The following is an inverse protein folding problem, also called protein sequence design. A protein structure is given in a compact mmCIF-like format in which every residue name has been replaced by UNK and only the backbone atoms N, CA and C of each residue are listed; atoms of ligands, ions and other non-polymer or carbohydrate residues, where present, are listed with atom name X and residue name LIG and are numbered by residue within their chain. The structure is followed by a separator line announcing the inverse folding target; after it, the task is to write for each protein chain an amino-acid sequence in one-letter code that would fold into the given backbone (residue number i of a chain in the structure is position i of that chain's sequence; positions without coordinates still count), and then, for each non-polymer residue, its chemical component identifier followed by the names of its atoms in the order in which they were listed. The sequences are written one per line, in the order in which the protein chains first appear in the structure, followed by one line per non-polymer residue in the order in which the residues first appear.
data_IF_123616082767
#
_entry.id   IF_123616082767
#
_cell.length_a   1.000
_cell.length_b   1.000
_cell.length_c   1.000
_cell.angle_alpha   90.00
_cell.angle_beta   90.00
_cell.angle_gamma   90.00
#
_symmetry.space_group_name_H-M   'P 1'
#
loop_
_entity.id
_entity.type
_entity.pdbx_description
1 polymer ?
#
# COMPACT_ATOMS: atom_id res chain seq x y z
N UNK A 1 33.15 -4.54 6.49
CA UNK A 1 32.64 -5.76 5.88
C UNK A 1 31.31 -6.98 6.46
N UNK A 2 30.66 -6.16 6.00
CA UNK A 2 29.39 -7.41 6.94
C UNK A 2 29.00 -8.16 5.55
N UNK A 3 29.40 -9.76 5.85
CA UNK A 3 28.93 -10.60 4.56
C UNK A 3 27.35 -10.49 4.87
N UNK A 4 27.02 -9.92 3.36
CA UNK A 4 25.42 -10.45 2.66
C UNK A 4 25.22 -11.83 2.58
N UNK A 5 25.38 -13.07 3.29
CA UNK A 5 24.47 -13.82 2.63
C UNK A 5 23.78 -14.32 1.88
N UNK A 6 24.21 -14.64 0.86
CA UNK A 6 22.89 -15.02 -0.04
C UNK A 6 21.74 -15.45 0.72
N UNK A 7 20.16 -15.15 0.36
CA UNK A 7 19.37 -15.54 0.83
C UNK A 7 19.06 -17.23 0.34
N UNK A 8 19.24 -18.05 0.27
CA UNK A 8 19.24 -19.34 -0.29
C UNK A 8 17.49 -19.12 0.07
N UNK A 9 16.96 -19.54 -1.29
CA UNK A 9 15.43 -19.68 -1.09
C UNK A 9 15.25 -20.84 -0.53
N UNK A 10 14.48 -20.37 0.18
CA UNK A 10 13.48 -21.90 1.50
C UNK A 10 12.77 -22.80 0.71
N UNK A 11 13.52 -23.95 0.47
CA UNK A 11 12.87 -25.19 0.19
C UNK A 11 11.53 -25.29 1.15
N UNK A 12 10.03 -25.41 0.93
CA UNK A 12 9.23 -25.77 1.80
C UNK A 12 9.22 -27.13 1.43
N UNK A 13 9.35 -28.17 2.67
CA UNK A 13 9.08 -29.81 2.40
C UNK A 13 7.82 -30.06 3.01
N UNK A 14 7.61 -30.90 2.95
CA UNK A 14 6.09 -31.52 3.15
C UNK A 14 5.52 -31.62 4.88
N UNK A 15 7.00 -31.72 5.61
CA UNK A 15 7.18 -31.59 7.07
C UNK A 15 6.85 -30.40 7.42
N UNK A 16 7.47 -29.01 6.81
CA UNK A 16 7.24 -27.75 6.99
C UNK A 16 5.76 -27.20 7.02
N UNK A 17 5.28 -27.81 5.84
CA UNK A 17 3.63 -27.13 5.61
C UNK A 17 2.63 -27.84 6.59
N UNK A 18 3.27 -29.29 7.21
CA UNK A 18 2.36 -29.95 8.00
C UNK A 18 2.14 -29.62 9.76
N UNK A 19 3.80 -28.43 9.78
CA UNK A 19 4.02 -28.24 10.70
C UNK A 19 3.04 -27.17 11.05
N UNK A 20 3.35 -26.24 10.09
CA UNK A 20 2.61 -25.06 9.64
C UNK A 20 1.10 -25.11 10.50
N UNK A 21 0.64 -26.17 9.68
CA UNK A 21 -0.68 -26.43 9.53
C UNK A 21 -1.35 -26.46 11.06
N UNK A 22 -0.38 -27.30 11.74
CA UNK A 22 -0.42 -27.67 12.80
C UNK A 22 -0.13 -26.37 13.81
N UNK A 23 0.85 -26.29 14.00
CA UNK A 23 1.07 -24.97 14.89
C UNK A 23 0.17 -23.73 14.76
N UNK A 24 -0.57 -23.24 13.24
CA UNK A 24 -1.28 -22.27 13.28
C UNK A 24 -2.46 -22.92 14.12
N UNK A 25 -3.07 -23.69 14.10
CA UNK A 25 -3.89 -24.24 14.90
C UNK A 25 -3.97 -24.60 16.44
N UNK A 26 -2.75 -25.09 16.87
CA UNK A 26 -2.30 -25.25 18.16
C UNK A 26 -2.24 -23.58 19.02
N UNK A 27 -1.66 -22.48 18.30
CA UNK A 27 -1.89 -21.44 18.44
C UNK A 27 -2.93 -20.19 17.97
N UNK A 28 -4.16 -20.43 17.99
CA UNK A 28 -5.07 -19.74 17.35
C UNK A 28 -5.28 -18.64 18.53
N UNK A 29 -4.90 -18.45 19.30
CA UNK A 29 -4.97 -17.28 20.03
C UNK A 29 -4.20 -16.03 19.75
N UNK A 30 -3.15 -16.32 18.93
CA UNK A 30 -2.57 -15.25 18.89
C UNK A 30 -2.49 -15.20 17.42
N UNK A 31 -3.63 -15.20 16.37
CA UNK A 31 -4.27 -14.71 15.32
C UNK A 31 -5.46 -14.20 15.49
N UNK A 32 -5.35 -13.38 16.49
CA UNK A 32 -6.63 -12.31 17.08
C UNK A 32 -7.44 -11.17 16.00
N UNK A 33 -6.95 -11.22 14.91
CA UNK A 33 -6.97 -10.28 14.06
C UNK A 33 -6.97 -8.96 14.12
N UNK A 34 -6.46 -8.69 15.41
CA UNK A 34 -5.60 -7.36 15.12
C UNK A 34 -4.13 -7.12 14.74
N UNK A 35 -3.83 -5.33 14.16
CA UNK A 35 -3.22 -5.05 13.47
C UNK A 35 -1.60 -5.51 13.95
N UNK A 36 -1.14 -6.14 13.02
CA UNK A 36 0.26 -6.79 13.13
C UNK A 36 0.42 -8.26 14.00
N UNK A 37 -1.00 -8.37 14.59
CA UNK A 37 -0.80 -9.95 15.54
C UNK A 37 -0.33 -10.82 14.92
N UNK A 38 -0.98 -11.36 13.44
CA UNK A 38 -0.49 -12.43 13.00
C UNK A 38 0.61 -12.46 12.00
N UNK A 39 1.17 -11.59 11.92
CA UNK A 39 2.87 -11.29 11.84
C UNK A 39 3.44 -11.98 12.98
N UNK A 40 3.01 -11.10 14.35
CA UNK A 40 4.00 -11.72 15.23
C UNK A 40 3.19 -13.18 15.43
N UNK A 41 2.28 -13.68 15.36
CA UNK A 41 2.23 -15.48 15.26
C UNK A 41 3.17 -16.47 14.40
N UNK A 42 3.31 -15.83 13.11
CA UNK A 42 4.22 -15.93 12.53
C UNK A 42 5.97 -15.79 12.78
N UNK A 43 6.01 -14.98 13.16
CA UNK A 43 7.96 -14.43 13.84
C UNK A 43 7.91 -15.93 14.99
N UNK A 44 6.93 -16.28 15.84
CA UNK A 44 7.06 -17.12 16.64
C UNK A 44 7.69 -18.89 16.19
N UNK A 45 6.09 -18.50 15.11
CA UNK A 45 6.72 -19.98 14.32
C UNK A 45 8.08 -20.42 13.81
N UNK A 46 8.25 -18.95 12.75
CA UNK A 46 9.53 -19.01 12.13
C UNK A 46 10.85 -19.40 13.39
N UNK A 47 10.78 -18.88 14.57
CA UNK A 47 11.81 -18.87 15.78
C UNK A 47 11.80 -20.38 16.18
N UNK A 48 10.89 -20.92 16.60
CA UNK A 48 10.52 -22.56 17.24
C UNK A 48 10.93 -23.54 15.92
N UNK A 49 10.35 -23.19 15.05
CA UNK A 49 10.74 -24.21 13.75
C UNK A 49 12.64 -24.03 13.05
N UNK A 50 12.86 -23.23 13.96
CA UNK A 50 14.55 -23.29 13.45
C UNK A 50 14.66 -22.56 12.17
N UNK A 51 13.84 -21.59 11.78
CA UNK A 51 13.72 -21.40 10.30
C UNK A 51 14.30 -19.94 10.11
N UNK A 52 14.66 -19.01 11.13
CA UNK A 52 15.10 -17.81 11.49
C UNK A 52 16.08 -17.68 10.74
N UNK A 53 16.05 -16.72 9.70
CA UNK A 53 17.16 -16.15 8.77
C UNK A 53 16.83 -17.07 7.63
N UNK A 54 16.30 -18.10 7.12
CA UNK A 54 15.76 -18.70 6.13
C UNK A 54 14.55 -18.33 5.74
N UNK A 55 13.79 -17.74 6.44
CA UNK A 55 12.27 -17.79 5.53
C UNK A 55 11.84 -16.79 6.88
N UNK A 56 10.95 -15.92 6.11
CA UNK A 56 10.70 -14.69 6.91
C UNK A 56 9.10 -15.25 7.23
N UNK A 57 8.61 -14.04 8.32
CA UNK A 57 7.38 -14.49 8.69
C UNK A 57 6.51 -13.64 7.76
N UNK A 58 6.38 -13.00 6.75
CA UNK A 58 5.88 -12.74 5.75
C UNK A 58 5.59 -13.87 4.89
N UNK A 59 6.82 -14.24 4.47
CA UNK A 59 6.52 -15.87 3.59
C UNK A 59 5.65 -17.27 4.33
N UNK A 60 5.90 -16.90 5.26
CA UNK A 60 4.96 -18.41 5.74
C UNK A 60 3.45 -17.52 6.21
N UNK A 61 2.90 -16.07 6.42
CA UNK A 61 1.91 -16.13 6.39
C UNK A 61 1.30 -16.08 4.95
N UNK A 62 2.07 -16.36 3.50
CA UNK A 62 1.70 -16.05 2.49
C UNK A 62 1.52 -17.49 2.09
N UNK A 63 2.48 -18.14 2.38
CA UNK A 63 1.95 -19.70 2.48
C UNK A 63 0.84 -20.33 3.10
N UNK A 64 -0.02 -19.74 3.93
CA UNK A 64 -1.22 -20.05 4.98
C UNK A 64 -1.66 -19.64 4.19
N UNK A 65 -1.94 -18.41 3.67
CA UNK A 65 -3.34 -17.85 2.88
C UNK A 65 -3.26 -18.45 1.06
N UNK A 66 -2.23 -19.24 0.93
CA UNK A 66 -2.34 -19.86 -0.47
C UNK A 66 -2.81 -21.33 -0.01
N UNK A 67 -2.41 -22.13 1.08
CA UNK A 67 -3.49 -22.78 1.57
C UNK A 67 -5.07 -22.85 1.73
N UNK A 68 -4.86 -21.64 2.60
CA UNK A 68 -6.41 -21.55 2.73
C UNK A 68 -7.04 -21.43 1.78
N UNK A 69 -6.84 -20.55 0.37
CA UNK A 69 -7.57 -20.16 -0.55
C UNK A 69 -7.44 -21.77 -1.47
N UNK A 70 -6.62 -22.28 -2.10
CA UNK A 70 -6.81 -23.74 -2.74
C UNK A 70 -7.85 -24.68 -1.89
N UNK A 71 -7.86 -24.64 -0.59
CA UNK A 71 -9.28 -25.20 0.63
C UNK A 71 -10.20 -24.88 0.45
N UNK A 72 -10.54 -23.40 0.24
CA UNK A 72 -11.65 -22.57 -0.41
C UNK A 72 -12.29 -22.63 -1.87
N UNK A 73 -11.16 -23.66 -2.60
CA UNK A 73 -11.94 -23.51 -3.76
C UNK A 73 -12.01 -24.89 -4.49
N UNK A 74 -11.34 -26.21 -3.24
CA UNK A 74 -11.99 -27.37 -3.31
C UNK A 74 -13.35 -27.51 -2.30
N UNK A 75 -13.39 -26.69 -1.49
CA UNK A 75 -14.86 -27.04 -0.33
C UNK A 75 -15.82 -26.22 -1.01
N UNK A 76 -15.90 -25.26 -2.02
CA UNK A 76 -17.06 -25.06 -2.40
C UNK A 76 -16.78 -25.16 -3.94
N UNK A 77 -16.53 -26.23 -4.73
CA UNK A 77 -16.09 -26.43 -6.02
C UNK A 77 -17.65 -25.41 -6.70
N UNK A 78 -17.15 -24.56 -7.59
CA UNK A 78 -17.94 -23.85 -8.02
C UNK A 78 -18.98 -24.04 -9.32
N UNK A 79 -20.26 -24.59 -8.30
CA UNK A 79 -21.53 -24.99 -8.85
C UNK A 79 -21.56 -25.30 -10.33
N UNK A 80 -21.56 -26.50 -10.95
CA UNK A 80 -21.83 -26.99 -12.53
C UNK A 80 -20.94 -27.40 -13.36
N UNK A 81 -19.48 -27.76 -12.94
CA UNK A 81 -18.72 -28.49 -13.83
C UNK A 81 -18.01 -29.59 -13.35
N UNK A 82 -18.55 -30.90 -13.34
CA UNK A 82 -18.26 -31.86 -13.14
C UNK A 82 -16.67 -32.44 -13.79
N UNK A 83 -15.53 -32.33 -12.80
CA UNK A 83 -14.53 -31.96 -13.77
C UNK A 83 -13.76 -33.96 -13.71
N UNK A 84 -14.06 -34.59 -14.67
CA UNK A 84 -13.44 -35.72 -15.39
C UNK A 84 -12.02 -35.41 -14.96
N UNK A 85 -11.14 -34.33 -15.89
CA UNK A 85 -9.88 -33.78 -16.08
C UNK A 85 -9.11 -33.75 -15.07
N UNK A 86 -8.57 -34.90 -14.42
CA UNK A 86 -7.76 -35.07 -13.27
C UNK A 86 -7.44 -34.07 -12.40
N UNK A 87 -8.51 -33.23 -12.35
CA UNK A 87 -8.03 -31.61 -11.37
C UNK A 87 -7.72 -32.06 -9.91
N UNK A 88 -7.10 -31.80 -8.94
CA UNK A 88 -6.96 -31.86 -8.02
C UNK A 88 -7.86 -31.58 -7.28
N UNK A 89 -8.72 -32.59 -6.78
CA UNK A 89 -10.02 -32.94 -5.82
C UNK A 89 -9.43 -32.29 -4.55
N UNK A 90 -10.88 -32.29 -3.88
CA UNK A 90 -10.69 -32.66 -2.58
C UNK A 90 -10.19 -33.76 -1.93
N UNK A 91 -10.54 -35.08 -2.45
CA UNK A 91 -9.49 -36.23 -2.32
C UNK A 91 -8.22 -36.55 -2.86
N UNK A 92 -7.56 -35.59 -3.72
CA UNK A 92 -6.30 -36.45 -4.03
C UNK A 92 -5.35 -34.99 -3.53
N UNK A 93 -5.89 -33.80 -3.15
CA UNK A 93 -5.00 -32.69 -2.12
C UNK A 93 -4.52 -33.27 -1.05
N UNK A 94 -3.48 -33.51 -1.07
CA UNK A 94 -3.06 -34.42 0.33
C UNK A 94 -2.89 -33.10 1.61
N UNK A 95 -3.20 -32.00 1.57
CA UNK A 95 -3.19 -30.90 2.47
C UNK A 95 -4.50 -30.51 3.28
N UNK A 96 -5.60 -30.85 2.11
CA UNK A 96 -7.14 -31.00 2.45
C UNK A 96 -7.47 -31.27 3.34
N UNK A 97 -7.28 -33.16 4.09
CA UNK A 97 -7.82 -33.56 5.13
C UNK A 97 -7.32 -32.57 6.43
N UNK A 98 -5.79 -31.91 6.32
CA UNK A 98 -5.27 -31.86 7.64
C UNK A 98 -6.04 -30.37 7.44
N UNK A 99 -6.16 -29.75 6.34
CA UNK A 99 -6.84 -28.38 6.27
C UNK A 99 -8.35 -28.10 6.69
N UNK A 100 -9.13 -29.13 6.91
CA UNK A 100 -10.23 -29.50 6.58
C UNK A 100 -10.04 -29.92 8.46
N UNK A 101 -10.03 -30.71 8.73
CA UNK A 101 -9.68 -30.91 9.88
C UNK A 101 -8.99 -29.76 11.09
N UNK A 102 -8.27 -28.77 10.43
CA UNK A 102 -7.83 -27.81 11.08
C UNK A 102 -8.88 -26.31 11.07
N UNK A 103 -9.23 -26.43 9.94
CA UNK A 103 -10.11 -25.01 10.04
C UNK A 103 -11.82 -25.40 9.42
N UNK A 104 -12.31 -26.59 9.00
CA UNK A 104 -13.25 -26.86 8.76
C UNK A 104 -14.33 -27.52 9.82
N UNK A 105 -13.85 -27.77 10.38
CA UNK A 105 -14.53 -27.96 11.86
C UNK A 105 -15.55 -27.22 13.10
N UNK A 106 -15.19 -25.92 13.00
CA UNK A 106 -16.11 -25.17 13.68
C UNK A 106 -17.46 -24.42 13.16
N UNK A 107 -18.22 -25.53 13.51
CA UNK A 107 -19.93 -25.05 13.21
C UNK A 107 -20.29 -24.04 14.64
N UNK A 108 -20.13 -23.01 14.26
CA UNK A 108 -20.52 -21.57 14.16
C UNK A 108 -21.81 -20.46 13.77
N UNK A 109 -22.80 -21.53 13.63
CA UNK A 109 -23.92 -20.50 13.27
C UNK A 109 -24.75 -21.74 14.50
N UNK A 110 -25.12 -21.04 15.51
CA UNK A 110 -26.55 -21.35 16.28
C UNK A 110 -27.20 -21.03 15.32
N UNK A 111 -27.63 -22.04 14.95
CA UNK A 111 -29.18 -21.81 13.92
C UNK A 111 -30.42 -21.22 14.24
N UNK A 112 -31.03 -20.03 13.65
CA UNK A 112 -31.98 -19.87 14.43
C UNK A 112 -32.76 -20.91 14.14
N UNK A 113 -33.76 -21.47 15.12
CA UNK A 113 -34.94 -22.50 15.18
C UNK A 113 -35.86 -22.08 14.55
N UNK A 114 -36.02 -22.44 13.06
CA UNK A 114 -37.41 -22.28 12.05
C UNK A 114 -38.02 -23.38 12.42
N UNK A 115 -39.24 -23.68 12.90
CA UNK A 115 -40.38 -24.48 13.11
C UNK A 115 -40.99 -24.22 12.03
N UNK A 116 -41.30 -25.38 11.11
CA UNK A 116 -42.45 -25.79 10.24
C UNK A 116 -42.13 -26.66 9.59
N UNK A 117 -42.41 -27.63 9.59
CA UNK A 117 -44.32 -28.48 9.19
C UNK A 117 -44.05 -29.20 7.54
N UNK A 118 -44.33 -30.30 7.72
CA UNK A 118 -44.13 -31.37 6.79
C UNK A 118 -44.74 -31.04 5.41
N UNK A 119 -44.27 -32.19 4.68
CA UNK A 119 -44.77 -32.48 2.98
C UNK A 119 -44.20 -33.11 2.25
N UNK A 120 -43.94 -34.84 1.90
CA UNK A 120 -44.23 -35.15 0.49
C UNK A 120 -43.07 -35.00 -0.89
N UNK A 121 -42.77 -35.86 -1.09
CA UNK A 121 -42.50 -36.82 -2.55
C UNK A 121 -41.80 -35.88 -3.62
N UNK A 122 -41.16 -37.13 -4.46
CA UNK A 122 -41.15 -37.31 -5.77
C UNK A 122 -39.70 -36.56 -6.75
N UNK A 123 -38.79 -37.64 -6.69
CA UNK A 123 -38.33 -38.19 -8.32
C UNK A 123 -37.79 -37.72 -9.06
N UNK A 124 -36.30 -37.94 -9.35
CA UNK A 124 -35.22 -38.06 -10.43
C UNK A 124 -36.03 -37.89 -11.87
N UNK A 125 -34.86 -37.09 -12.59
CA UNK A 125 -34.19 -37.70 -13.84
C UNK A 125 -33.54 -36.81 -14.58
N UNK A 126 -31.98 -36.68 -15.68
CA UNK A 126 -31.43 -35.90 -16.05
C UNK A 126 -32.53 -35.65 -17.79
N UNK A 127 -31.35 -35.09 -18.65
CA UNK A 127 -29.81 -35.12 -18.93
C UNK A 127 -29.48 -33.92 -19.67
N UNK A 128 -28.41 -33.79 -20.24
CA UNK A 128 -27.39 -33.02 -21.03
C UNK A 128 -27.75 -31.99 -22.23
N UNK A 129 -27.09 -31.14 -22.97
CA UNK A 129 -26.24 -30.68 -24.23
C UNK A 129 -25.44 -29.90 -24.22
N UNK A 130 -24.47 -30.55 -24.96
CA UNK A 130 -23.23 -30.21 -25.29
C UNK A 130 -22.86 -29.73 -26.03
N UNK A 131 -22.12 -28.23 -26.22
CA UNK A 131 -21.17 -27.77 -28.03
C UNK A 131 -20.30 -27.02 -27.54
N UNK A 132 -18.91 -27.35 -28.12
CA UNK A 132 -17.89 -27.25 -29.02
C UNK A 132 -17.22 -26.09 -27.97
N UNK A 133 -15.72 -26.65 -27.82
CA UNK A 133 -14.56 -26.63 -28.16
C UNK A 133 -13.84 -25.52 -29.02
N UNK A 134 -12.78 -25.12 -28.29
CA UNK A 134 -11.94 -24.69 -29.33
C UNK A 134 -10.07 -24.74 -28.12
N UNK A 135 -10.02 -25.79 -28.82
CA UNK A 135 -8.25 -26.54 -28.49
C UNK A 135 -7.71 -25.16 -28.55
N UNK A 136 -6.52 -25.18 -27.56
CA UNK A 136 -5.17 -24.77 -27.65
C UNK A 136 -3.83 -25.71 -27.30
N UNK A 137 -3.38 -26.57 -28.31
CA UNK A 137 -2.21 -26.97 -28.41
C UNK A 137 -1.56 -27.80 -27.55
N UNK A 138 -0.86 -28.39 -27.54
CA UNK A 138 -0.22 -28.68 -26.41
C UNK A 138 1.52 -28.19 -25.99
N UNK A 139 1.30 -27.49 -24.83
CA UNK A 139 2.40 -26.60 -24.05
C UNK A 139 3.40 -28.08 -23.75
N UNK A 140 3.83 -28.37 -23.72
CA UNK A 140 5.66 -29.29 -22.96
C UNK A 140 5.28 -28.69 -22.01
N UNK A 141 4.66 -29.58 -20.81
CA UNK A 141 4.60 -29.53 -19.11
C UNK A 141 5.49 -28.99 -19.08
N UNK A 142 5.88 -27.77 -18.75
CA UNK A 142 6.76 -26.96 -17.81
C UNK A 142 7.17 -27.21 -16.71
N UNK A 143 8.17 -27.06 -16.50
CA UNK A 143 8.69 -27.75 -14.63
C UNK A 143 8.13 -26.60 -13.89
N UNK A 144 7.28 -27.20 -12.76
CA UNK A 144 6.65 -26.57 -11.40
C UNK A 144 7.37 -25.03 -11.41
N UNK A 145 8.58 -25.62 -11.64
CA UNK A 145 9.44 -24.19 -10.93
C UNK A 145 9.56 -23.37 -12.16
N UNK A 146 9.80 -23.27 -13.08
CA UNK A 146 9.52 -22.73 -14.34
C UNK A 146 7.66 -21.63 -14.44
N UNK A 147 7.13 -22.64 -14.19
CA UNK A 147 5.48 -21.64 -13.45
C UNK A 147 5.92 -20.87 -12.64
N UNK A 148 6.15 -21.23 -11.54
CA UNK A 148 6.52 -20.03 -10.59
C UNK A 148 7.19 -19.21 -10.69
N UNK A 149 8.38 -19.06 -11.60
CA UNK A 149 9.20 -17.75 -11.85
C UNK A 149 8.21 -16.99 -12.86
N UNK A 150 7.59 -17.56 -14.01
CA UNK A 150 6.80 -16.84 -14.64
C UNK A 150 5.27 -16.49 -14.17
N UNK A 151 5.32 -16.56 -13.23
CA UNK A 151 4.42 -16.37 -11.98
C UNK A 151 4.49 -15.09 -10.95
N UNK A 152 5.72 -15.47 -10.76
CA UNK A 152 6.11 -14.14 -10.27
C UNK A 152 6.68 -12.97 -10.77
N UNK A 153 7.71 -13.31 -11.93
CA UNK A 153 7.57 -12.27 -12.84
C UNK A 153 6.24 -11.50 -13.79
N UNK A 154 5.06 -12.54 -13.56
CA UNK A 154 3.80 -11.56 -13.95
C UNK A 154 3.14 -11.23 -13.04
N UNK A 155 3.75 -11.22 -11.81
CA UNK A 155 2.99 -10.49 -10.18
C UNK A 155 3.89 -9.13 -10.15
N UNK A 156 4.91 -9.60 -10.29
CA UNK A 156 6.10 -8.29 -10.36
C UNK A 156 5.55 -7.35 -11.35
N UNK A 157 5.42 -7.43 -12.19
CA UNK A 157 4.73 -6.53 -13.64
C UNK A 157 3.56 -5.82 -13.60
N UNK A 158 2.55 -6.94 -12.93
CA UNK A 158 1.64 -6.33 -12.74
C UNK A 158 1.69 -4.95 -10.91
N UNK A 159 2.42 -5.40 -10.52
CA UNK A 159 3.20 -4.83 -9.02
C UNK A 159 3.82 -3.74 -9.76
N UNK A 160 4.66 -3.67 -10.69
CA UNK A 160 5.63 -2.44 -11.02
C UNK A 160 4.21 -1.41 -11.80
N UNK A 161 3.48 -2.10 -12.97
CA UNK A 161 2.48 -1.64 -13.24
C UNK A 161 1.43 -0.70 -12.53
N UNK A 162 1.16 -1.54 -11.71
CA UNK A 162 0.35 -0.89 -9.75
C UNK A 162 0.99 0.53 -9.72
N UNK A 163 2.23 0.10 -9.43
CA UNK A 163 3.72 1.22 -8.86
C UNK A 163 3.58 2.18 -9.92
N UNK A 164 3.58 1.67 -11.00
CA UNK A 164 4.09 3.33 -11.67
C UNK A 164 2.52 3.85 -12.15
N UNK A 165 1.08 3.43 -12.30
CA UNK A 165 0.05 4.02 -12.22
C UNK A 165 -0.60 4.96 -10.79
N UNK A 166 0.07 4.58 -9.84
CA UNK A 166 0.25 5.51 -8.43
C UNK A 166 0.95 6.10 -8.49
N UNK A 167 2.46 6.23 -8.75
CA UNK A 167 3.44 7.22 -9.07
C UNK A 167 3.11 7.79 -10.27
N UNK A 168 2.66 7.86 -11.30
CA UNK A 168 2.30 8.88 -12.05
C UNK A 168 1.17 9.73 -11.18
N UNK A 169 -0.12 9.11 -10.36
CA UNK A 169 -1.07 9.48 -10.03
C UNK A 169 -0.57 10.51 -8.73
N UNK A 170 1.09 10.42 -7.87
CA UNK A 170 1.29 10.99 -7.00
C UNK A 170 2.22 12.23 -7.69
N UNK A 171 3.06 11.53 -9.00
CA UNK A 171 3.44 13.00 -9.60
C UNK A 171 2.56 14.15 -9.92
N UNK A 172 1.63 13.77 -10.87
CA UNK A 172 0.57 14.46 -10.87
C UNK A 172 -0.25 15.28 -9.83
N UNK A 173 -0.20 14.63 -8.40
CA UNK A 173 -0.60 15.50 -7.45
C UNK A 173 0.57 16.48 -7.34
N UNK A 174 1.94 15.88 -6.78
CA UNK A 174 2.63 16.46 -6.31
C UNK A 174 2.86 17.94 -7.54
N UNK A 175 2.99 17.51 -8.60
CA UNK A 175 2.50 19.23 -9.63
C UNK A 175 1.80 19.64 -9.56
N UNK A 176 0.95 19.56 -9.25
CA UNK A 176 -0.64 20.27 -9.05
C UNK A 176 -0.19 20.87 -8.13
N UNK A 177 0.15 20.42 -6.91
CA UNK A 177 0.64 20.89 -5.68
C UNK A 177 1.87 22.09 -5.50
N UNK A 178 2.72 21.74 -6.25
CA UNK A 178 4.02 22.48 -6.59
C UNK A 178 3.26 24.00 -7.11
N UNK A 179 2.13 23.95 -8.20
CA UNK A 179 2.03 24.70 -9.30
C UNK A 179 1.14 25.80 -8.61
N UNK A 180 0.19 25.07 -7.26
CA UNK A 180 -0.37 25.59 -6.56
C UNK A 180 0.41 26.70 -5.16
N UNK A 181 1.45 26.13 -5.13
CA UNK A 181 2.20 26.46 -4.00
C UNK A 181 3.31 27.83 -4.67
N UNK A 182 3.93 27.53 -5.94
CA UNK A 182 4.63 28.60 -6.78
C UNK A 182 3.68 29.78 -7.36
N UNK A 183 2.01 29.41 -7.57
CA UNK A 183 1.25 30.61 -7.70
C UNK A 183 0.89 31.20 -6.38
N UNK A 184 0.74 30.86 -5.10
CA UNK A 184 1.07 31.18 -3.90
C UNK A 184 1.77 32.50 -3.62
N UNK A 185 2.95 31.81 -3.69
CA UNK A 185 4.17 32.51 -3.59
C UNK A 185 4.64 33.51 -4.47
N UNK A 186 4.29 33.85 -5.63
CA UNK A 186 4.82 34.56 -6.65
C UNK A 186 3.54 35.90 -6.37
N UNK A 187 2.39 35.68 -6.12
CA UNK A 187 1.35 36.47 -5.52
C UNK A 187 1.83 37.18 -4.14
N UNK A 188 2.64 36.27 -3.50
CA UNK A 188 2.66 37.22 -2.04
C UNK A 188 3.87 37.41 -2.32
N UNK A 189 5.00 37.56 -2.92
CA UNK A 189 6.45 38.16 -3.40
C UNK A 189 5.67 39.38 -4.27
N UNK A 190 4.56 39.45 -5.24
CA UNK A 190 4.20 40.36 -6.01
C UNK A 190 3.15 41.57 -4.90
N UNK A 191 2.51 41.14 -3.74
CA UNK A 191 2.56 41.59 -2.73
C UNK A 191 3.37 42.85 -1.85
N UNK A 192 4.60 41.65 -1.43
CA UNK A 192 5.46 42.43 -0.43
C UNK A 192 5.85 43.08 -1.00
N UNK A 193 6.57 43.04 -2.77
CA UNK A 193 7.14 43.87 -3.88
C UNK A 193 6.59 45.33 -3.72
N UNK A 194 5.00 45.42 -3.75
CA UNK A 194 4.37 46.69 -3.78
C UNK A 194 4.58 47.38 -2.78
N UNK A 195 4.28 46.04 -1.40
CA UNK A 195 4.53 46.82 -0.10
C UNK A 195 5.78 47.62 -0.24
N UNK A 196 6.90 47.15 -0.35
CA UNK A 196 8.32 47.46 -0.50
C UNK A 196 8.35 48.87 -1.24
N UNK A 197 7.95 48.61 -2.59
CA UNK A 197 7.72 50.02 -3.20
C UNK A 197 6.98 51.80 -2.43
N UNK A 198 6.16 50.72 -1.89
CA UNK A 198 4.93 52.29 -1.44
C UNK A 198 5.86 52.46 0.28
N UNK A 199 6.15 52.34 0.60
CA UNK A 199 7.53 52.34 1.80
C UNK A 199 8.64 52.79 1.32
N UNK A 200 9.37 52.92 -0.06
CA UNK A 200 10.74 53.47 -0.23
C UNK A 200 9.78 54.84 -0.74
N UNK A 201 8.76 55.16 -1.41
CA UNK A 201 8.14 55.99 -1.98
C UNK A 201 7.74 57.01 -1.07
N UNK A 202 7.45 56.52 0.45
CA UNK A 202 7.17 57.35 1.71
C UNK A 202 8.38 57.53 2.28
N UNK A 203 9.40 56.99 2.10
CA UNK A 203 10.73 57.08 2.86
C UNK A 203 11.51 58.05 2.15
N UNK A 204 11.57 58.16 0.61
CA UNK A 204 11.64 59.30 -0.24
C UNK A 204 11.28 60.74 -0.39
N UNK A 205 9.71 60.81 -0.13
CA UNK A 205 9.08 61.81 0.26
C UNK A 205 9.11 62.51 1.55
N UNK A 206 9.48 61.68 2.78
CA UNK A 206 9.86 62.05 4.06
C UNK A 206 10.89 63.04 3.96
N UNK A 207 12.01 61.59 3.53
CA UNK A 207 13.72 62.42 3.40
C UNK A 207 13.59 63.49 2.47
N UNK A 208 12.74 63.88 1.65
CA UNK A 208 12.91 64.94 1.01
C UNK A 208 12.08 66.37 1.52
N UNK A 209 11.55 65.91 2.40
CA UNK A 209 10.72 67.14 3.61
C UNK A 209 11.26 67.27 4.48
N UNK A 210 12.13 66.81 4.49
CA UNK A 210 12.89 66.76 5.56
C UNK A 210 14.67 67.49 5.02
N UNK A 211 14.67 67.42 3.94
CA UNK A 211 15.87 68.02 3.43
C UNK A 211 15.53 69.51 3.33
N UNK A 212 14.52 70.02 2.54
CA UNK A 212 13.47 70.93 2.46
C UNK A 212 13.49 71.53 3.73
N UNK A 213 12.77 71.23 4.70
CA UNK A 213 13.71 71.87 6.43
C UNK A 213 14.29 72.28 6.82
N UNK A 214 15.21 71.53 6.41
CA UNK A 214 16.90 71.61 7.01
C UNK A 214 17.69 72.77 5.96
N UNK A 215 17.28 72.77 4.83
CA UNK A 215 17.38 73.81 3.84
C UNK A 215 16.95 74.72 3.90
N UNK A 216 15.59 75.25 4.51
CA UNK A 216 14.94 76.46 4.80
C UNK A 216 15.54 76.76 6.49
N UNK A 217 16.07 75.97 7.25
CA UNK A 217 17.00 76.20 8.54
C UNK A 217 18.45 76.56 8.18
N UNK A 218 19.18 76.36 7.52
CA UNK A 218 20.31 76.73 7.25
C UNK A 218 20.26 77.88 6.40
N UNK A 219 19.22 78.02 5.31
CA UNK A 219 19.09 79.73 4.61
C UNK A 219 19.34 80.65 5.84
N UNK A 220 17.36 80.49 6.93
CA UNK A 220 17.48 81.12 8.08
C UNK A 220 18.80 81.51 9.01
N UNK A 221 19.49 80.81 9.04
CA UNK A 221 20.84 80.86 9.65
C UNK A 221 22.26 81.22 9.63
N UNK A 222 21.73 81.16 7.92
CA UNK A 222 22.96 81.60 6.91
C UNK A 222 22.52 83.21 7.07
N UNK A 223 21.73 83.92 6.94
CA UNK A 223 20.86 85.13 7.02
C UNK A 223 20.90 85.59 8.19
N UNK A 224 20.75 85.31 9.23
CA UNK A 224 21.14 85.57 10.65
C UNK A 224 22.10 85.47 10.88
N UNK A 225 23.08 84.63 10.32
CA UNK A 225 24.91 85.56 10.54
C UNK A 225 25.45 86.73 9.72
N UNK A 226 24.69 86.90 8.30
CA UNK A 226 25.05 87.86 7.31
C UNK A 226 24.10 89.01 8.26
N UNK A 227 22.79 89.06 9.03
CA UNK A 227 23.02 90.45 9.76
C UNK A 227 23.73 90.58 10.81
N UNK A 228 24.29 89.68 11.28
CA UNK A 228 25.51 90.08 12.69
C UNK A 228 26.69 90.55 12.04
N UNK A 229 26.86 90.06 10.73
CA UNK A 229 27.90 90.53 10.20
C UNK A 229 28.30 92.24 9.94
N UNK A 230 26.86 92.29 9.11
CA UNK A 230 26.65 93.87 8.99
C UNK A 230 26.74 94.76 10.22
N UNK A 231 25.89 94.10 11.55
CA UNK A 231 25.84 94.87 12.78
C UNK A 231 27.07 94.79 13.44
N UNK A 232 28.32 94.04 12.91
CA UNK A 232 29.52 94.05 13.72
C UNK A 232 30.47 94.97 12.87
N UNK A 233 30.21 95.17 11.97
CA UNK A 233 30.87 96.25 11.06
C UNK A 233 30.59 97.68 10.96
N UNK A 234 30.05 98.15 11.74
CA UNK A 234 29.64 99.52 11.86
C UNK A 234 30.16 99.64 12.77
#
# INVERSE_FOLDING_TARGET
MAESGDAAHFKWTDEHTRLLIQWRVANEALFTGRRNAAIKGFEVFVTEQKLSGKISAAQVKRKWENLKQKYKDLKCPQTGVSTEDGEVTAASWKWYAVLDEAIGGRPSITPPTLIASSGSDVAVTSPSSVRSTAERAGRKRKDIEELMYEMEEREAEREMEAAEREERRWREMMEREERRERERREHEERREQEAREREERRDREMREREERRDRETKEREERFLQLLELFAKK
#
